data_IF_896730699445
#
_entry.id   IF_896730699445
#
_cell.length_a   1.000
_cell.length_b   1.000
_cell.length_c   1.000
_cell.angle_alpha   90.00
_cell.angle_beta   90.00
_cell.angle_gamma   90.00
#
_symmetry.space_group_name_H-M   'P 1'
#
loop_
_entity.id
_entity.type
_entity.pdbx_description
1 polymer ?
#
# COMPACT_ATOMS: atom_id res chain seq x y z
N UNK A 1 -21.34 8.16 14.14
CA UNK A 1 -21.15 6.83 13.84
C UNK A 1 -21.18 7.34 12.24
N UNK A 2 -20.41 6.39 11.70
CA UNK A 2 -20.21 7.73 10.15
C UNK A 2 -21.03 6.34 9.49
N UNK A 3 -21.84 7.27 8.15
CA UNK A 3 -22.51 5.93 7.01
C UNK A 3 -21.86 6.01 5.83
N UNK A 4 -21.62 4.83 5.30
CA UNK A 4 -20.87 4.65 4.19
C UNK A 4 -20.35 3.15 4.41
N UNK A 5 -19.05 3.20 3.65
CA UNK A 5 -18.19 2.17 3.91
C UNK A 5 -16.78 2.24 3.95
N UNK A 6 -16.11 3.27 3.89
CA UNK A 6 -14.82 3.37 4.44
C UNK A 6 -15.18 4.15 6.54
N UNK A 7 -14.51 2.49 6.73
CA UNK A 7 -14.88 3.26 8.46
C UNK A 7 -14.69 3.55 9.40
N UNK A 8 -12.73 3.27 8.98
CA UNK A 8 -11.36 3.55 9.38
C UNK A 8 -11.58 4.80 9.38
N UNK A 9 -10.99 5.12 10.77
CA UNK A 9 -11.06 6.59 11.40
C UNK A 9 -9.83 7.42 10.88
N UNK A 10 -8.92 6.65 10.64
CA UNK A 10 -7.68 7.25 10.58
C UNK A 10 -6.86 7.14 8.76
N UNK A 11 -8.19 6.25 8.20
CA UNK A 11 -7.84 6.34 6.85
C UNK A 11 -8.58 7.70 6.22
N UNK A 12 -9.78 7.87 7.11
CA UNK A 12 -11.11 8.60 6.78
C UNK A 12 -10.49 10.17 6.86
N UNK A 13 -9.99 9.92 8.04
CA UNK A 13 -8.83 11.48 8.65
C UNK A 13 -8.32 11.68 7.48
N UNK A 14 -7.29 10.84 7.02
CA UNK A 14 -6.38 10.73 5.58
C UNK A 14 -6.58 11.42 4.52
N UNK A 15 -7.75 10.52 3.66
CA UNK A 15 -8.51 10.94 2.81
C UNK A 15 -9.13 12.43 2.76
N UNK A 16 -10.16 12.56 3.89
CA UNK A 16 -10.72 13.96 4.24
C UNK A 16 -9.63 15.25 4.30
N UNK A 17 -8.01 15.00 4.25
CA UNK A 17 -6.67 16.09 4.36
C UNK A 17 -6.27 16.14 3.00
N UNK A 18 -6.65 15.43 2.00
CA UNK A 18 -5.31 14.97 0.60
C UNK A 18 -6.12 16.64 -0.01
N UNK A 19 -5.12 17.43 -0.31
CA UNK A 19 -5.28 18.14 -1.29
C UNK A 19 -4.86 17.56 -3.08
N UNK A 20 -5.01 18.64 -3.65
CA UNK A 20 -4.74 17.96 -4.85
C UNK A 20 -3.10 18.09 -5.20
N UNK A 21 -2.88 16.62 -5.90
CA UNK A 21 -1.58 16.09 -5.61
C UNK A 21 -0.79 15.62 -4.88
N UNK A 22 -1.64 15.50 -3.49
CA UNK A 22 -1.09 14.61 -2.41
C UNK A 22 -1.61 13.14 -2.43
N UNK A 23 -0.43 12.58 -1.92
CA UNK A 23 -0.45 11.40 -2.23
C UNK A 23 -0.59 10.29 -1.43
N UNK A 24 -0.81 9.02 -1.43
CA UNK A 24 -1.71 7.69 -0.42
C UNK A 24 -0.59 6.45 -0.98
N UNK A 25 0.13 6.03 -0.04
CA UNK A 25 0.30 5.02 -0.54
C UNK A 25 -0.03 3.64 0.19
N UNK A 26 -0.76 2.60 -0.36
CA UNK A 26 -1.04 1.07 -0.11
C UNK A 26 -0.32 0.38 -0.65
N UNK A 27 0.47 -0.32 1.02
CA UNK A 27 1.70 -0.96 0.39
C UNK A 27 2.05 -2.67 1.22
N UNK A 28 2.60 -3.31 1.20
CA UNK A 28 2.71 -4.35 2.31
C UNK A 28 3.94 -4.12 2.76
N UNK A 29 3.61 -5.33 3.88
CA UNK A 29 4.72 -5.10 5.55
C UNK A 29 6.58 -4.69 4.77
N UNK A 30 6.54 -4.93 4.18
CA UNK A 30 8.04 -5.10 3.54
C UNK A 30 8.57 -3.77 3.43
N UNK A 31 8.25 -3.02 2.89
CA UNK A 31 8.06 -1.09 2.61
C UNK A 31 8.52 -0.61 3.69
N UNK A 32 9.92 -0.10 3.29
CA UNK A 32 10.43 0.91 4.40
C UNK A 32 9.64 2.29 4.32
N UNK A 33 9.25 2.82 5.95
CA UNK A 33 8.17 3.53 5.97
C UNK A 33 9.15 4.91 6.74
N UNK A 34 9.44 6.15 6.66
CA UNK A 34 9.94 7.16 7.25
C UNK A 34 9.21 6.99 8.16
N UNK A 35 10.27 7.37 9.72
CA UNK A 35 9.38 8.10 10.51
C UNK A 35 8.45 8.93 10.74
N UNK A 36 9.05 10.34 10.01
CA UNK A 36 7.99 11.06 9.66
C UNK A 36 6.68 10.74 8.93
N UNK A 37 6.56 9.89 8.71
CA UNK A 37 5.31 9.22 7.81
C UNK A 37 4.03 9.10 8.46
N UNK A 38 2.72 9.57 8.38
CA UNK A 38 1.54 8.47 9.20
C UNK A 38 1.44 7.04 8.87
N UNK A 39 1.92 6.26 9.54
CA UNK A 39 1.36 4.83 8.96
C UNK A 39 0.29 4.28 10.29
N UNK A 40 -0.32 3.60 9.27
CA UNK A 40 -1.69 2.95 9.46
C UNK A 40 -1.49 1.67 8.95
N UNK A 41 -1.15 1.03 10.28
CA UNK A 41 -1.34 -0.27 10.40
C UNK A 41 -2.60 -0.97 9.91
N UNK A 42 -2.88 -1.46 9.03
CA UNK A 42 -4.14 -2.17 8.65
C UNK A 42 -3.94 -3.93 9.03
N UNK A 43 -2.82 -4.43 9.25
CA UNK A 43 -2.69 -5.53 9.01
C UNK A 43 -3.56 -6.68 10.77
N UNK A 44 -4.59 -6.86 10.15
CA UNK A 44 -5.15 -7.68 11.73
C UNK A 44 -4.34 -9.45 11.59
N UNK A 45 -3.98 -9.83 10.43
CA UNK A 45 -3.89 -11.52 10.07
C UNK A 45 -3.12 -11.35 9.23
N UNK A 46 -2.24 -12.81 8.66
CA UNK A 46 -1.69 -12.75 7.70
C UNK A 46 -2.61 -13.08 6.39
N UNK A 47 -2.69 -12.14 5.24
CA UNK A 47 -3.75 -11.98 4.38
C UNK A 47 -4.66 -11.37 4.45
N UNK A 48 -4.95 -10.54 5.82
CA UNK A 48 -6.25 -10.02 6.46
C UNK A 48 -5.86 -8.94 6.57
N UNK A 49 -6.30 -7.75 6.20
CA UNK A 49 -7.38 -7.16 4.79
C UNK A 49 -6.33 -7.59 3.48
N UNK A 50 -7.02 -7.82 2.32
CA UNK A 50 -6.30 -8.31 1.10
C UNK A 50 -5.76 -6.79 0.90
N UNK A 51 -4.83 -6.62 -0.30
CA UNK A 51 -4.52 -5.84 -0.57
C UNK A 51 -5.62 -4.70 -1.34
N UNK A 52 -6.44 -5.69 -2.42
CA UNK A 52 -7.62 -5.20 -3.10
C UNK A 52 -8.71 -4.57 -2.42
N UNK A 53 -8.56 -5.39 -1.07
CA UNK A 53 -9.40 -4.66 -0.20
C UNK A 53 -9.27 -3.47 0.55
N UNK A 54 -8.03 -3.09 0.84
CA UNK A 54 -7.80 -1.79 1.16
C UNK A 54 -7.89 -0.85 0.02
N UNK A 55 -7.42 -1.08 -1.16
CA UNK A 55 -7.30 -0.25 -2.15
C UNK A 55 -8.54 0.00 -2.54
N UNK A 56 -9.66 -1.09 -3.06
CA UNK A 56 -11.02 -0.82 -2.97
C UNK A 56 -11.54 -0.18 -2.09
N UNK A 57 -11.59 0.01 -0.58
CA UNK A 57 -11.88 1.18 -0.04
C UNK A 57 -11.61 2.38 0.25
N UNK A 58 -9.85 2.49 0.08
CA UNK A 58 -9.48 3.91 -0.34
C UNK A 58 -10.01 4.53 -1.48
N UNK A 59 -10.34 3.90 -2.44
CA UNK A 59 -10.06 4.61 -3.88
C UNK A 59 -12.25 4.92 -3.82
N UNK A 60 -12.68 4.19 -2.64
CA UNK A 60 -14.56 4.59 -2.59
C UNK A 60 -14.52 6.42 -2.23
N UNK A 61 -13.60 6.62 -1.49
CA UNK A 61 -13.84 8.13 -0.99
C UNK A 61 -12.26 9.18 -1.47
N UNK A 62 -11.93 8.38 -2.17
CA UNK A 62 -10.51 8.93 -2.74
C UNK A 62 -10.54 9.16 -4.17
N UNK A 63 -10.37 10.72 -4.12
CA UNK A 63 -10.24 11.21 -6.23
C UNK A 63 -8.97 10.57 -6.42
N UNK A 64 -8.82 9.71 -7.66
CA UNK A 64 -7.50 9.80 -8.20
C UNK A 64 -7.72 10.05 -9.71
N UNK A 65 -6.16 10.84 -9.68
CA UNK A 65 -5.95 11.43 -11.20
C UNK A 65 -4.33 10.23 -11.23
N UNK A 66 -3.59 9.85 -10.28
CA UNK A 66 -2.66 9.00 -11.16
C UNK A 66 -2.15 7.84 -10.54
N UNK A 67 -1.76 6.61 -10.81
CA UNK A 67 -1.25 5.52 -10.05
C UNK A 67 0.04 5.43 -10.22
N UNK A 68 0.76 5.07 -9.86
CA UNK A 68 2.43 4.82 -9.48
C UNK A 68 2.68 3.50 -8.96
N UNK A 69 2.93 2.59 -10.14
CA UNK A 69 3.19 0.90 -9.75
C UNK A 69 4.59 0.55 -9.50
N UNK A 70 5.15 -0.62 -9.05
CA UNK A 70 6.62 -0.39 -9.41
C UNK A 70 6.72 -1.95 -10.53
N UNK A 71 7.95 -1.51 -11.75
CA UNK A 71 7.39 -2.61 -12.37
C UNK A 71 7.77 -3.87 -12.63
N UNK A 72 8.26 -3.84 -11.14
CA UNK A 72 8.86 -5.29 -10.83
C UNK A 72 7.31 -5.81 -10.50
N UNK A 73 6.07 -5.74 -10.62
CA UNK A 73 4.40 -5.95 -10.41
C UNK A 73 3.83 -7.08 -11.30
N UNK A 74 4.58 -6.41 -12.90
CA UNK A 74 4.28 -7.10 -14.37
C UNK A 74 4.94 -8.65 -14.23
N UNK A 75 5.86 -8.97 -13.48
CA UNK A 75 7.07 -10.02 -13.39
C UNK A 75 6.78 -10.88 -12.35
N UNK A 76 6.47 -10.32 -10.98
CA UNK A 76 6.24 -11.17 -9.60
C UNK A 76 4.63 -11.84 -9.74
N UNK A 77 4.04 -11.03 -9.52
CA UNK A 77 2.27 -10.73 -9.59
C UNK A 77 1.66 -10.53 -10.74
N UNK A 78 2.12 -10.96 -11.79
CA UNK A 78 1.16 -10.53 -12.97
C UNK A 78 -0.72 -10.86 -12.96
N UNK A 79 -1.09 -11.76 -12.07
CA UNK A 79 -2.03 -11.81 -11.80
C UNK A 79 -3.27 -10.51 -10.83
N UNK A 80 -1.92 -10.17 -9.65
CA UNK A 80 -2.47 -9.22 -9.07
C UNK A 80 -2.28 -7.43 -9.75
N UNK A 81 -1.39 -7.77 -11.05
CA UNK A 81 -1.22 -6.74 -11.35
C UNK A 81 -2.30 -6.42 -12.71
N UNK A 82 -3.20 -7.73 -13.20
CA UNK A 82 -4.17 -7.33 -14.00
C UNK A 82 -5.14 -6.81 -13.21
N UNK A 83 -5.13 -7.05 -12.47
CA UNK A 83 -6.46 -7.13 -11.22
C UNK A 83 -6.81 -5.75 -10.53
N UNK A 84 -5.98 -5.03 -10.48
CA UNK A 84 -4.97 -3.40 -10.34
C UNK A 84 -5.53 -2.58 -11.57
N UNK A 85 -5.06 -2.89 -12.60
CA UNK A 85 -5.44 -2.65 -14.10
C UNK A 85 -6.65 -2.32 -14.19
N UNK A 86 -7.63 -3.45 -13.81
CA UNK A 86 -9.25 -3.61 -14.04
C UNK A 86 -9.85 -2.48 -13.06
N UNK A 87 -9.37 -3.04 -11.68
CA UNK A 87 -9.55 -1.50 -10.81
C UNK A 87 -10.02 -0.64 -11.24
N UNK A 88 -8.85 0.08 -11.75
CA UNK A 88 -8.22 0.98 -12.02
C UNK A 88 -8.75 1.83 -13.23
N UNK A 89 -9.21 1.12 -14.41
CA UNK A 89 -9.89 1.41 -14.84
C UNK A 89 -11.41 1.46 -15.04
N UNK A 90 -12.58 0.76 -14.13
CA UNK A 90 -13.38 0.83 -13.85
C UNK A 90 -13.41 2.34 -12.84
N UNK A 91 -12.50 2.39 -11.81
CA UNK A 91 -12.05 4.14 -11.17
C UNK A 91 -12.38 5.04 -11.90
N UNK A 92 -11.49 4.94 -13.10
CA UNK A 92 -11.46 6.28 -13.99
C UNK A 92 -13.69 6.60 -14.86
N UNK A 93 -13.59 5.23 -14.77
CA UNK A 93 -15.18 5.69 -15.65
C UNK A 93 -16.15 5.84 -14.66
N UNK A 94 -15.99 5.57 -13.00
CA UNK A 94 -16.62 5.60 -11.93
C UNK A 94 -16.41 7.23 -11.78
N UNK A 95 -15.45 7.65 -11.91
CA UNK A 95 -14.91 9.38 -11.59
C UNK A 95 -15.07 10.28 -12.59
N UNK A 96 -15.06 10.05 -13.85
CA UNK A 96 -15.32 10.72 -15.20
C UNK A 96 -14.02 11.29 -15.44
N UNK A 97 -13.29 10.54 -14.84
CA UNK A 97 -11.52 11.43 -15.52
C UNK A 97 -10.76 10.17 -16.38
N UNK A 98 -9.81 10.51 -16.49
CA UNK A 98 -8.23 9.70 -16.97
C UNK A 98 -7.48 9.54 -15.73
N UNK A 99 -7.05 8.21 -15.24
CA UNK A 99 -5.91 7.64 -14.19
C UNK A 99 -4.78 7.74 -15.21
N UNK A 100 -3.19 8.64 -14.94
CA UNK A 100 -2.21 8.16 -15.31
C UNK A 100 -1.48 7.04 -14.77
N UNK A 101 -1.27 6.22 -15.49
CA UNK A 101 -0.75 4.92 -14.79
C UNK A 101 0.80 5.10 -15.57
N UNK A 102 1.76 4.86 -14.31
CA UNK A 102 2.97 4.87 -14.13
C UNK A 102 4.15 4.05 -13.69
N UNK A 103 4.41 3.56 -14.21
CA UNK A 103 5.91 2.55 -13.58
C UNK A 103 7.47 3.05 -13.37
N UNK A 104 7.55 2.61 -12.37
CA UNK A 104 9.07 3.09 -11.03
C UNK A 104 9.73 1.88 -10.69
N UNK A 105 10.77 1.31 -11.10
CA UNK A 105 11.57 0.54 -10.17
C UNK A 105 11.13 0.72 -9.13
N UNK A 106 11.34 -0.52 -8.17
CA UNK A 106 10.99 -0.93 -6.73
C UNK A 106 11.94 0.03 -5.83
N UNK A 107 13.55 0.12 -6.33
CA UNK A 107 14.49 1.25 -5.75
C UNK A 107 13.86 2.63 -5.76
N UNK A 108 13.12 2.97 -7.04
CA UNK A 108 13.22 4.26 -6.81
C UNK A 108 11.47 4.05 -6.44
N UNK A 109 10.96 3.23 -6.24
CA UNK A 109 9.67 3.63 -5.83
C UNK A 109 9.90 3.62 -3.99
N UNK A 110 11.02 3.39 -3.30
CA UNK A 110 11.43 3.51 -1.78
C UNK A 110 12.04 4.70 -2.06
N UNK A 111 13.24 5.16 -2.80
CA UNK A 111 13.65 6.78 -2.27
C UNK A 111 12.61 7.87 -2.60
N UNK A 112 11.56 7.49 -3.80
CA UNK A 112 10.56 8.33 -3.86
C UNK A 112 10.02 8.31 -2.52
N UNK A 113 9.82 7.28 -1.85
CA UNK A 113 9.00 7.55 -0.47
C UNK A 113 10.12 7.83 0.59
N UNK A 114 11.48 7.91 0.64
CA UNK A 114 12.30 8.47 1.50
C UNK A 114 13.07 9.59 1.51
N UNK A 115 12.67 10.25 0.14
CA UNK A 115 13.19 11.77 -0.39
C UNK A 115 12.14 12.92 0.24
N UNK A 116 11.26 12.59 0.71
CA UNK A 116 10.69 13.90 0.77
C UNK A 116 10.19 14.43 2.54
N UNK A 117 11.46 13.32 3.10
CA UNK A 117 11.79 14.04 4.60
C UNK A 117 12.73 14.91 5.05
N UNK A 118 13.32 16.17 3.93
CA UNK A 118 14.24 16.90 3.70
C UNK A 118 14.16 17.71 2.69
N UNK A 119 13.87 19.22 3.17
CA UNK A 119 13.91 20.04 2.98
C UNK A 119 12.33 21.40 2.46
N UNK A 120 12.74 22.36 2.97
CA UNK A 120 11.66 23.65 2.78
C UNK A 120 10.82 23.62 1.62
N UNK A 121 9.25 23.63 1.69
CA UNK A 121 8.62 23.94 1.00
C UNK A 121 8.49 22.79 -0.20
N UNK A 122 7.64 21.63 0.27
CA UNK A 122 6.31 21.20 -0.99
C UNK A 122 5.65 20.14 -0.04
N UNK A 123 4.69 20.25 0.31
CA UNK A 123 3.21 19.60 1.26
C UNK A 123 3.22 18.01 -0.17
N UNK A 124 3.43 17.06 0.86
CA UNK A 124 3.19 16.46 2.17
C UNK A 124 3.72 15.18 2.48
N UNK A 125 3.55 14.70 3.98
CA UNK A 125 3.77 13.30 4.48
C UNK A 125 3.32 12.53 3.61
N UNK A 126 3.64 11.20 2.89
CA UNK A 126 1.93 10.64 2.21
C UNK A 126 1.90 9.78 3.67
N UNK A 127 1.02 9.87 3.94
CA UNK A 127 0.11 8.52 4.71
C UNK A 127 0.04 7.11 3.79
N UNK A 128 0.91 5.95 4.76
CA UNK A 128 1.11 4.98 4.38
C UNK A 128 0.41 3.49 4.87
N UNK A 129 -0.66 2.96 4.17
CA UNK A 129 -1.58 1.75 4.36
C UNK A 129 -1.17 0.81 4.73
N UNK A 130 -0.19 0.22 5.13
CA UNK A 130 0.61 -1.47 5.19
C UNK A 130 -0.91 -2.19 5.98
N UNK A 131 -0.15 -3.20 4.84
CA UNK A 131 -0.65 -4.92 5.18
C UNK A 131 -0.10 -6.01 5.17
N UNK A 132 -0.70 -7.23 6.05
CA UNK A 132 0.59 -8.14 5.88
C UNK A 132 0.30 -9.29 4.20
N UNK A 133 0.74 -9.26 3.32
CA UNK A 133 0.61 -9.80 2.23
C UNK A 133 1.40 -11.50 2.19
N UNK A 134 0.43 -12.51 2.21
CA UNK A 134 1.41 -14.09 2.46
C UNK A 134 2.91 -13.61 0.81
N UNK A 135 2.46 -12.95 -0.57
CA UNK A 135 3.20 -13.05 -1.40
C UNK A 135 4.75 -12.37 -1.40
N UNK A 136 4.63 -11.45 -1.09
CA UNK A 136 6.10 -10.80 -0.70
C UNK A 136 7.21 -10.85 0.00
N UNK A 137 6.63 -11.88 1.12
CA UNK A 137 7.85 -12.79 1.81
C UNK A 137 7.92 -13.69 1.27
N UNK A 138 7.80 -14.27 0.99
CA UNK A 138 8.60 -15.57 -0.17
C UNK A 138 9.01 -15.12 -1.30
N UNK A 139 8.86 -14.08 -1.81
CA UNK A 139 9.64 -13.47 -3.21
C UNK A 139 10.87 -12.84 -3.04
N UNK A 140 10.99 -12.11 -1.74
CA UNK A 140 12.11 -11.22 -1.35
C UNK A 140 13.12 -11.59 0.23
N UNK A 141 13.30 -12.84 0.51
CA UNK A 141 13.96 -13.07 1.75
C UNK A 141 13.32 -14.87 1.89
N UNK A 142 14.52 -15.50 1.27
CA UNK A 142 14.77 -16.72 0.67
C UNK A 142 14.85 -17.79 2.28
N UNK A 143 14.95 -17.30 3.07
CA UNK A 143 15.55 -17.91 4.42
C UNK A 143 14.71 -17.90 5.45
N UNK A 144 13.32 -17.99 5.66
CA UNK A 144 12.44 -17.97 6.80
C UNK A 144 11.97 -19.12 6.44
N UNK A 145 12.17 -20.09 6.49
CA UNK A 145 11.48 -22.15 6.93
C UNK A 145 11.00 -21.63 8.22
N UNK A 146 9.60 -21.88 8.16
CA UNK A 146 8.81 -21.77 10.12
C UNK A 146 8.71 -22.98 9.83
N UNK A 147 9.53 -23.69 10.48
CA UNK A 147 8.98 -25.07 11.27
C UNK A 147 8.48 -24.94 12.58
N UNK A 148 7.13 -25.33 12.28
CA UNK A 148 6.02 -25.35 13.45
C UNK A 148 6.36 -26.56 14.19
N UNK A 149 6.52 -26.09 15.44
CA UNK A 149 6.24 -27.59 16.37
C UNK A 149 5.33 -27.46 17.17
N UNK A 150 4.68 -28.89 17.38
CA UNK A 150 3.43 -28.59 17.98
C UNK A 150 2.67 -28.26 19.47
N UNK A 151 4.02 -27.29 20.05
CA UNK A 151 3.35 -26.57 20.88
C UNK A 151 3.66 -25.17 21.19
N UNK A 152 3.53 -24.15 20.03
CA UNK A 152 2.72 -23.10 19.95
C UNK A 152 3.99 -21.93 20.83
N UNK A 153 4.92 -21.85 20.86
CA UNK A 153 6.14 -21.23 21.11
C UNK A 153 6.79 -21.06 20.46
N UNK A 154 6.92 -19.51 19.64
CA UNK A 154 7.87 -18.77 19.22
C UNK A 154 9.30 -18.95 19.57
N UNK A 155 10.17 -19.60 19.23
CA UNK A 155 11.48 -19.32 19.60
C UNK A 155 12.13 -18.66 18.43
N UNK A 156 12.74 -17.28 18.92
CA UNK A 156 13.50 -16.49 17.93
C UNK A 156 14.92 -16.72 18.62
N UNK A 157 15.84 -17.22 17.61
CA UNK A 157 17.06 -17.62 17.45
C UNK A 157 17.44 -16.93 16.05
N UNK A 158 18.46 -15.92 15.91
CA UNK A 158 19.31 -15.45 14.80
C UNK A 158 20.00 -16.70 14.35
N UNK A 159 19.95 -16.95 13.29
CA UNK A 159 21.25 -17.74 12.61
C UNK A 159 21.44 -16.39 12.24
#
# INVERSE_FOLDING_TARGET
MKKGTVLNSDISAVISRLGHTDTLVVCDAGLPIPHSTARIDMALTQGVPTFMQVLGAVTQEMQVEAAILATEIQQHNPQLHETLLKHIEQLQQHQGNCIDVRYVSHEQFKKTNRRQSGGNSQRGMFPVCEYHSLCWRHLLRPSWTHSYNSKGSINRSRA
#
